data_IF_417282043137
#
_entry.id   IF_417282043137
#
_cell.length_a   1.000
_cell.length_b   1.000
_cell.length_c   1.000
_cell.angle_alpha   90.00
_cell.angle_beta   90.00
_cell.angle_gamma   90.00
#
_symmetry.space_group_name_H-M   'P 1'
#
loop_
_entity.id
_entity.type
_entity.pdbx_description
1 polymer ?
#
# COMPACT_ATOMS: atom_id res chain seq x y z
N UNK A 1 15.01 2.56 15.67
CA UNK A 1 14.42 1.42 14.77
C UNK A 1 13.26 0.45 14.88
N UNK A 2 13.19 0.16 16.24
CA UNK A 2 12.03 -0.91 16.36
C UNK A 2 11.07 -0.49 16.61
N UNK A 3 10.05 0.42 16.21
CA UNK A 3 8.97 0.72 16.28
C UNK A 3 7.95 0.73 15.28
N UNK A 4 8.76 1.08 14.33
CA UNK A 4 8.30 0.95 13.08
C UNK A 4 8.29 -0.10 12.04
N UNK A 5 8.70 -1.34 12.28
CA UNK A 5 8.73 -2.66 11.92
C UNK A 5 7.56 -3.66 12.04
N UNK A 6 6.93 -3.26 13.35
CA UNK A 6 6.29 -4.18 13.81
C UNK A 6 4.76 -3.65 13.23
N UNK A 7 4.37 -2.64 12.85
CA UNK A 7 3.58 -2.32 12.18
C UNK A 7 3.28 -3.22 11.12
N UNK A 8 4.36 -2.89 9.52
CA UNK A 8 4.93 -3.58 8.60
C UNK A 8 4.36 -4.66 8.40
N UNK A 9 5.24 -6.10 9.70
CA UNK A 9 5.44 -6.99 9.51
C UNK A 9 3.54 -7.51 10.01
N UNK A 10 2.99 -6.87 10.75
CA UNK A 10 1.93 -7.06 10.57
C UNK A 10 0.81 -6.78 9.29
N UNK A 11 1.04 -5.94 8.98
CA UNK A 11 -0.02 -5.86 7.83
C UNK A 11 0.49 -6.48 6.40
N UNK A 12 1.89 -7.42 6.70
CA UNK A 12 2.29 -7.99 5.83
C UNK A 12 1.20 -9.69 5.88
N UNK A 13 1.37 -9.82 7.53
CA UNK A 13 0.47 -11.19 7.90
C UNK A 13 -1.23 -11.21 7.51
N UNK A 14 -1.38 -10.27 7.66
CA UNK A 14 -3.03 -9.90 7.26
C UNK A 14 -3.21 -9.99 6.05
N UNK A 15 -2.34 -9.43 5.08
CA UNK A 15 -2.34 -9.33 3.71
C UNK A 15 -2.34 -10.81 3.40
N UNK A 16 -1.49 -11.32 3.70
CA UNK A 16 -1.42 -12.49 3.22
C UNK A 16 -2.46 -13.88 3.48
N UNK A 17 -2.51 -13.60 5.00
CA UNK A 17 -4.05 -14.47 5.65
C UNK A 17 -5.13 -14.13 4.84
N UNK A 18 -5.31 -12.82 4.31
CA UNK A 18 -6.56 -12.41 3.47
C UNK A 18 -6.55 -12.94 1.83
N UNK A 19 -5.32 -13.05 1.55
CA UNK A 19 -5.38 -13.90 0.02
C UNK A 19 -5.41 -15.34 -0.09
N UNK A 20 -5.29 -15.49 1.01
CA UNK A 20 -5.56 -17.13 1.37
C UNK A 20 -7.14 -17.72 1.35
N UNK A 21 -8.03 -16.21 1.47
CA UNK A 21 -9.36 -16.65 1.71
C UNK A 21 -10.01 -16.47 -0.07
N UNK A 22 -10.92 -17.32 0.24
CA UNK A 22 -11.33 -17.35 -1.66
C UNK A 22 -12.53 -16.24 -1.24
N UNK A 23 -12.36 -14.94 -2.57
CA UNK A 23 -12.91 -14.14 -2.77
C UNK A 23 -13.12 -13.21 -3.76
N UNK A 24 -13.08 -11.79 -3.61
CA UNK A 24 -12.29 -10.61 -4.30
C UNK A 24 -12.48 -9.50 -3.32
N UNK A 25 -11.32 -9.18 -3.60
CA UNK A 25 -10.52 -8.30 -2.33
C UNK A 25 -10.06 -7.43 -3.29
N UNK A 26 -11.01 -5.95 -2.49
CA UNK A 26 -10.58 -4.91 -3.05
C UNK A 26 -9.93 -4.01 -1.50
N UNK A 27 -8.34 -3.26 -2.00
CA UNK A 27 -7.76 -2.57 -0.87
C UNK A 27 -8.15 -1.33 -1.37
N UNK A 28 -8.24 -0.66 -0.80
CA UNK A 28 -8.06 0.97 -1.41
C UNK A 28 -7.14 2.00 -0.62
N UNK A 29 -6.11 2.76 -0.97
CA UNK A 29 -5.14 3.08 -0.10
C UNK A 29 -4.83 4.75 -0.89
N UNK A 30 -4.51 5.62 0.14
CA UNK A 30 -4.02 6.53 -0.56
C UNK A 30 -2.43 6.66 -1.06
N UNK A 31 -2.13 7.88 -1.64
CA UNK A 31 -0.81 7.79 -2.35
C UNK A 31 -0.04 8.61 -1.64
N UNK A 32 0.87 8.57 -0.62
CA UNK A 32 1.15 9.75 -0.30
C UNK A 32 2.52 10.70 -0.62
N UNK A 33 3.48 9.75 -1.64
CA UNK A 33 4.56 10.51 -2.25
C UNK A 33 4.11 11.64 -3.15
N UNK A 34 3.38 12.29 -3.48
CA UNK A 34 2.69 13.04 -4.27
C UNK A 34 2.88 14.98 -3.37
N UNK A 35 2.78 14.77 -2.14
CA UNK A 35 2.86 15.72 -1.01
C UNK A 35 4.05 16.34 -0.74
N UNK A 36 3.71 18.07 -0.29
CA UNK A 36 5.44 18.15 0.17
C UNK A 36 5.47 17.63 1.61
N UNK A 37 7.09 17.01 1.69
CA UNK A 37 7.81 16.21 2.69
C UNK A 37 7.19 16.97 4.00
N UNK A 38 6.41 15.73 5.01
CA UNK A 38 6.26 16.02 6.22
C UNK A 38 7.65 16.70 7.14
N UNK A 39 7.39 17.92 7.84
CA UNK A 39 8.12 18.63 8.08
C UNK A 39 9.09 18.22 9.51
N UNK A 40 7.77 17.11 10.27
CA UNK A 40 8.75 16.72 11.25
C UNK A 40 9.28 15.26 10.97
N UNK A 41 10.15 14.24 12.24
CA UNK A 41 11.18 13.45 11.45
C UNK A 41 10.02 12.08 11.76
N UNK A 42 8.71 12.03 12.72
CA UNK A 42 7.97 11.24 13.10
C UNK A 42 6.76 11.12 11.58
N UNK A 43 6.29 12.30 11.16
CA UNK A 43 5.73 12.30 9.61
C UNK A 43 6.39 12.04 8.99
N UNK A 44 7.92 12.00 9.03
CA UNK A 44 8.50 11.43 7.58
C UNK A 44 8.56 9.95 7.58
N UNK A 45 8.84 9.61 8.93
CA UNK A 45 8.50 7.74 9.12
C UNK A 45 7.28 7.33 8.84
N UNK A 46 6.32 8.16 8.90
CA UNK A 46 4.70 7.67 8.61
C UNK A 46 5.02 8.00 6.83
N UNK A 47 5.20 8.54 6.43
CA UNK A 47 5.25 8.49 4.94
C UNK A 47 5.45 7.30 4.49
N UNK A 48 7.35 6.86 5.00
CA UNK A 48 7.98 6.51 4.31
C UNK A 48 7.75 4.58 4.53
N UNK A 49 6.64 4.60 6.39
CA UNK A 49 5.86 3.24 6.10
C UNK A 49 4.40 3.20 5.67
N UNK A 50 4.17 3.94 5.24
CA UNK A 50 2.92 4.12 3.85
C UNK A 50 3.76 3.24 2.75
N UNK A 51 4.61 4.78 2.56
CA UNK A 51 4.68 3.84 1.06
C UNK A 51 5.64 2.60 1.11
N UNK A 52 6.08 2.13 2.10
CA UNK A 52 5.81 0.27 2.06
C UNK A 52 5.14 -0.58 2.18
N UNK A 53 3.85 -0.36 2.69
CA UNK A 53 2.64 -0.78 2.94
C UNK A 53 2.05 -0.38 1.70
N UNK A 54 1.95 0.32 1.05
CA UNK A 54 1.41 0.53 -0.07
C UNK A 54 2.43 -0.75 -1.08
N UNK A 55 3.36 -0.70 -1.51
CA UNK A 55 4.52 -1.08 -1.92
C UNK A 55 4.18 -2.46 -2.14
N UNK A 56 4.35 -3.19 -0.57
CA UNK A 56 3.55 -4.73 -0.18
C UNK A 56 2.40 -5.00 -0.60
N UNK A 57 1.60 -4.30 -0.47
CA UNK A 57 0.11 -4.56 -1.28
C UNK A 57 0.15 -4.63 -2.35
N UNK A 58 1.05 -3.61 -3.67
CA UNK A 58 0.37 -3.67 -4.75
C UNK A 58 1.74 -4.90 -5.25
N UNK A 59 2.69 -5.76 -4.76
CA UNK A 59 3.31 -7.02 -4.69
C UNK A 59 2.28 -8.14 -5.11
N UNK A 60 1.18 -7.75 -3.97
CA UNK A 60 0.45 -9.39 -3.64
C UNK A 60 -0.80 -9.09 -4.57
N UNK A 61 -1.44 -7.97 -4.99
CA UNK A 61 -2.63 -7.47 -5.87
C UNK A 61 -2.14 -8.58 -6.93
N UNK A 62 -3.36 -9.22 -7.94
CA UNK A 62 -3.39 -9.19 -9.19
C UNK A 62 -3.54 -7.91 -9.89
N UNK A 63 -4.13 -7.31 -9.93
CA UNK A 63 -4.73 -5.92 -10.33
C UNK A 63 -3.58 -4.48 -9.73
N UNK A 64 -3.51 -3.45 -10.14
CA UNK A 64 -3.05 -2.28 -9.50
C UNK A 64 -3.64 -0.84 -10.53
N UNK A 65 -4.25 0.06 -9.94
CA UNK A 65 -5.32 0.96 -10.66
C UNK A 65 -4.66 2.47 -9.32
N UNK A 66 -3.91 3.24 -10.06
CA UNK A 66 -3.80 4.60 -9.55
C UNK A 66 -5.59 5.73 -10.34
N UNK A 67 -5.84 5.84 -8.81
CA UNK A 67 -7.23 7.05 -9.60
C UNK A 67 -6.74 8.66 -9.50
N UNK A 68 -6.90 8.95 -10.62
CA UNK A 68 -6.59 10.80 -10.24
C UNK A 68 -7.45 11.17 -11.25
N UNK A 69 -8.47 12.29 -10.75
CA UNK A 69 -9.20 13.08 -10.68
C UNK A 69 -10.26 11.99 -11.20
N UNK A 70 -10.56 10.98 -11.10
CA UNK A 70 -11.59 10.26 -11.05
C UNK A 70 -11.43 8.94 -12.21
N UNK A 71 -10.63 9.41 -12.74
CA UNK A 71 -9.45 8.73 -14.00
C UNK A 71 -9.06 7.38 -13.54
N UNK A 72 -9.41 6.36 -13.97
CA UNK A 72 -8.49 5.07 -13.66
C UNK A 72 -7.33 5.26 -14.60
N UNK A 73 -5.88 4.55 -13.84
CA UNK A 73 -4.61 4.42 -14.54
C UNK A 73 -4.03 3.20 -13.60
N UNK A 74 -4.19 2.40 -14.54
CA UNK A 74 -3.83 1.21 -14.89
C UNK A 74 -2.03 1.29 -14.22
N UNK A 75 -2.17 0.21 -13.26
CA UNK A 75 -0.24 -0.14 -13.12
C UNK A 75 0.00 -1.00 -13.34
N UNK A 76 -0.82 -1.97 -12.75
CA UNK A 76 -0.37 -3.45 -13.07
C UNK A 76 -1.96 -4.23 -13.60
N UNK A 77 -1.53 -4.98 -14.26
CA UNK A 77 -3.20 -5.26 -14.73
C UNK A 77 -2.95 -7.36 -14.43
N UNK A 78 -3.86 -8.01 -14.16
CA UNK A 78 -4.47 -9.05 -14.42
C UNK A 78 -3.19 -10.16 -15.68
N UNK A 79 -2.25 -10.87 -15.25
CA UNK A 79 -2.26 -11.58 -16.42
C UNK A 79 -3.41 -12.32 -17.01
N UNK A 80 -3.08 -12.45 -18.46
CA UNK A 80 -4.05 -12.50 -19.23
C UNK A 80 -4.34 -14.23 -19.33
#
# INVERSE_FOLDING_TARGET
MGRVAQPLHQFKGETDALRALPGRFIAVTNEPGMRVHAETAVGRAFTDLRGRVNQYAASRADAVTLVVSGLPMPIKTPPR
#
